data_IF_081846806131
#
_entry.id   IF_081846806131
#
_cell.length_a   1.000
_cell.length_b   1.000
_cell.length_c   1.000
_cell.angle_alpha   90.00
_cell.angle_beta   90.00
_cell.angle_gamma   90.00
#
_symmetry.space_group_name_H-M   'P 1'
#
loop_
_entity.id
_entity.type
_entity.pdbx_description
1 polymer ?
#
# COMPACT_ATOMS: atom_id res chain seq x y z
N UNK A 1 -1.01 22.39 19.10
CA UNK A 1 -1.85 23.10 18.16
C UNK A 1 -1.49 22.83 16.65
N UNK A 2 -1.66 21.43 16.02
CA UNK A 2 -1.18 21.15 15.06
C UNK A 2 -1.77 21.67 14.05
N UNK A 3 -1.95 22.29 13.28
CA UNK A 3 -2.52 23.16 11.60
C UNK A 3 -2.40 21.81 10.53
N UNK A 4 -3.70 21.15 10.44
CA UNK A 4 -3.58 20.88 9.45
C UNK A 4 -4.26 21.33 8.15
N UNK A 5 -2.92 22.24 7.58
CA UNK A 5 -2.76 22.52 6.43
C UNK A 5 -2.99 21.75 5.32
N UNK A 6 -4.68 21.71 4.80
CA UNK A 6 -4.93 20.93 3.50
C UNK A 6 -4.12 22.10 2.28
N UNK A 7 -2.93 20.72 1.82
CA UNK A 7 -2.15 20.87 0.66
C UNK A 7 -3.26 20.98 -0.60
N UNK A 8 -3.65 22.32 -0.70
CA UNK A 8 -3.70 22.16 -2.10
C UNK A 8 -2.23 21.93 -3.43
N UNK A 9 -3.17 21.11 -3.94
CA UNK A 9 -2.28 21.15 -5.45
C UNK A 9 -2.75 20.00 -6.00
N UNK A 10 -3.54 19.80 -6.73
CA UNK A 10 -3.95 19.03 -8.17
C UNK A 10 -5.27 19.69 -9.18
N UNK A 11 -5.00 20.03 -10.02
CA UNK A 11 -5.85 20.40 -10.88
C UNK A 11 -6.74 18.97 -11.11
N UNK A 12 -8.22 19.30 -10.51
CA UNK A 12 -9.18 18.31 -11.44
C UNK A 12 -9.97 19.22 -12.27
N UNK A 13 -10.10 19.32 -13.21
CA UNK A 13 -10.86 19.78 -14.43
C UNK A 13 -12.24 18.43 -14.41
N UNK A 14 -13.08 19.30 -13.68
CA UNK A 14 -14.12 18.48 -13.58
C UNK A 14 -15.28 18.44 -14.83
N UNK A 15 -14.80 18.07 -15.52
CA UNK A 15 -16.00 17.89 -17.14
C UNK A 15 -17.60 17.23 -16.54
N UNK A 16 -18.31 18.06 -16.78
CA UNK A 16 -19.68 17.60 -16.31
C UNK A 16 -20.17 17.57 -17.08
N UNK A 17 -20.62 15.82 -17.32
CA UNK A 17 -21.05 15.37 -18.36
C UNK A 17 -22.41 15.84 -17.85
N UNK A 18 -23.63 17.27 -18.30
CA UNK A 18 -24.73 16.69 -18.42
C UNK A 18 -25.59 15.84 -19.34
N UNK A 19 -26.12 14.46 -18.43
CA UNK A 19 -27.29 13.54 -18.82
C UNK A 19 -28.02 14.23 -18.05
N UNK A 20 -29.48 15.01 -18.80
CA UNK A 20 -30.81 15.35 -18.40
C UNK A 20 -31.70 14.56 -17.88
N UNK A 21 -31.24 14.18 -16.31
CA UNK A 21 -32.61 13.36 -15.41
C UNK A 21 -32.89 14.67 -14.24
N UNK A 22 -34.42 14.37 -13.91
CA UNK A 22 -34.57 15.86 -12.89
C UNK A 22 -34.32 15.47 -11.89
N UNK A 23 -33.08 16.95 -11.60
CA UNK A 23 -32.84 17.43 -10.52
C UNK A 23 -33.25 17.94 -9.63
N UNK A 24 -33.61 16.76 -8.69
CA UNK A 24 -33.95 17.17 -7.52
C UNK A 24 -32.56 17.67 -6.87
N UNK A 25 -32.59 19.09 -6.57
CA UNK A 25 -31.06 18.99 -5.38
C UNK A 25 -31.68 19.31 -4.05
N UNK A 26 -31.58 18.01 -3.52
CA UNK A 26 -32.61 17.69 -2.17
C UNK A 26 -31.60 17.67 -0.96
N UNK A 27 -30.50 17.41 -1.32
CA UNK A 27 -29.19 16.95 -0.34
C UNK A 27 -27.63 17.58 -0.97
N UNK A 28 -27.17 17.92 -0.21
CA UNK A 28 -25.25 17.95 0.14
C UNK A 28 -24.93 16.63 0.55
N UNK A 29 -24.01 15.50 0.00
CA UNK A 29 -23.94 14.63 0.74
C UNK A 29 -21.84 14.51 0.56
N UNK A 30 -21.56 14.80 2.49
CA UNK A 30 -19.77 14.73 2.44
C UNK A 30 -19.95 13.64 3.06
N UNK A 31 -18.87 12.89 2.55
CA UNK A 31 -18.45 11.55 3.20
C UNK A 31 -17.59 11.70 3.76
N UNK A 32 -17.63 11.45 5.08
CA UNK A 32 -16.67 11.17 6.06
C UNK A 32 -15.91 9.51 6.22
N UNK A 33 -15.03 9.35 5.55
CA UNK A 33 -14.14 7.79 5.64
C UNK A 33 -13.18 7.97 6.74
N UNK A 34 -13.71 6.96 7.71
CA UNK A 34 -12.85 7.06 8.93
C UNK A 34 -12.22 5.91 8.64
N UNK A 35 -10.65 5.87 8.13
CA UNK A 35 -10.21 4.73 8.21
C UNK A 35 -9.44 4.08 9.84
N UNK A 36 -9.70 3.17 10.20
CA UNK A 36 -9.10 2.24 11.29
C UNK A 36 -7.64 3.06 11.42
N UNK A 37 -7.12 3.40 12.40
CA UNK A 37 -6.55 4.28 12.21
C UNK A 37 -4.86 3.83 11.85
N UNK A 38 -4.68 5.30 11.05
CA UNK A 38 -2.97 5.70 11.23
C UNK A 38 -2.66 5.49 13.01
N UNK A 39 -1.84 4.81 13.44
CA UNK A 39 -1.77 5.49 14.92
C UNK A 39 -0.90 7.10 14.99
N UNK A 40 -1.43 8.26 15.57
CA UNK A 40 -2.69 8.25 16.94
C UNK A 40 -3.43 8.08 15.56
N UNK A 41 -4.87 7.46 16.10
CA UNK A 41 -6.31 7.68 15.53
C UNK A 41 -6.62 8.70 15.67
N UNK A 42 -7.30 9.72 14.89
CA UNK A 42 -7.51 10.81 14.65
C UNK A 42 -8.92 11.25 15.43
N UNK A 43 -9.38 10.45 15.90
CA UNK A 43 -10.87 10.04 16.76
C UNK A 43 -10.85 9.74 17.83
N UNK A 44 -9.54 9.26 18.64
CA UNK A 44 -9.04 8.95 19.75
C UNK A 44 -9.83 9.89 20.83
N UNK A 45 -10.39 9.41 21.86
CA UNK A 45 -11.09 10.05 22.86
C UNK A 45 -12.25 10.41 22.45
N UNK A 46 -12.47 11.17 21.02
CA UNK A 46 -13.87 11.68 20.20
C UNK A 46 -14.91 10.10 20.90
N UNK A 47 -16.24 10.97 21.32
CA UNK A 47 -17.46 10.04 21.60
C UNK A 47 -18.90 10.53 20.79
N UNK A 48 -18.51 12.01 20.73
CA UNK A 48 -19.51 12.40 19.85
C UNK A 48 -18.74 13.35 18.54
N UNK A 49 -19.84 13.94 17.53
CA UNK A 49 -19.54 14.47 16.14
C UNK A 49 -20.41 15.72 16.41
N UNK A 50 -19.92 16.75 16.39
CA UNK A 50 -20.32 18.29 15.98
C UNK A 50 -20.38 18.31 14.53
N UNK A 51 -21.56 18.77 13.68
CA UNK A 51 -21.42 19.22 12.24
C UNK A 51 -21.95 20.89 12.77
N UNK A 52 -21.75 21.68 12.25
CA UNK A 52 -21.99 23.55 12.31
C UNK A 52 -21.81 24.04 10.78
N UNK A 53 -22.76 24.37 10.25
CA UNK A 53 -23.02 25.27 9.37
C UNK A 53 -23.21 26.64 9.54
N UNK A 54 -21.93 27.73 9.45
CA UNK A 54 -22.20 29.24 9.55
C UNK A 54 -21.77 29.89 8.41
N UNK A 55 -22.18 31.04 8.59
CA UNK A 55 -21.73 32.18 7.66
C UNK A 55 -22.47 33.30 7.53
N UNK A 56 -21.91 34.08 7.04
CA UNK A 56 -22.46 36.24 6.88
C UNK A 56 -23.80 35.69 7.11
N UNK A 57 -24.81 36.45 7.69
CA UNK A 57 -26.52 36.84 8.07
C UNK A 57 -26.85 35.27 7.77
N UNK A 58 -26.38 34.59 8.86
CA UNK A 58 -26.50 33.18 9.22
C UNK A 58 -26.28 32.74 10.98
N UNK A 59 -27.30 32.65 11.70
CA UNK A 59 -27.49 32.13 12.71
C UNK A 59 -26.60 30.47 12.53
N UNK A 60 -25.66 29.86 13.23
CA UNK A 60 -25.16 28.87 13.12
C UNK A 60 -26.37 27.90 13.23
N UNK A 61 -26.22 26.77 12.58
CA UNK A 61 -26.71 25.42 12.47
C UNK A 61 -25.89 24.20 12.86
N UNK A 62 -26.29 23.71 13.96
CA UNK A 62 -25.65 22.62 14.48
C UNK A 62 -26.59 20.95 14.31
N UNK A 63 -25.82 20.27 14.31
CA UNK A 63 -26.29 18.73 14.26
C UNK A 63 -25.10 18.44 15.53
N UNK A 64 -25.85 16.86 16.31
CA UNK A 64 -24.69 15.99 17.14
C UNK A 64 -25.29 14.45 16.91
N UNK A 65 -24.28 13.65 16.50
CA UNK A 65 -24.61 12.28 16.93
C UNK A 65 -23.63 11.71 17.47
N UNK A 66 -23.41 10.48 18.02
CA UNK A 66 -22.37 9.87 18.60
C UNK A 66 -21.59 9.49 17.41
N UNK A 67 -20.32 9.61 17.47
CA UNK A 67 -19.25 8.90 16.51
C UNK A 67 -19.50 7.26 16.27
N UNK A 68 -20.29 6.50 16.38
CA UNK A 68 -20.42 5.07 16.22
C UNK A 68 -22.33 5.48 15.45
N UNK A 69 -22.69 6.31 15.57
CA UNK A 69 -24.12 6.56 14.62
C UNK A 69 -23.73 5.98 13.21
N UNK A 70 -24.43 5.78 12.20
CA UNK A 70 -24.50 5.99 10.60
C UNK A 70 -24.28 7.07 9.88
N UNK A 71 -24.71 8.33 9.77
CA UNK A 71 -25.20 9.69 9.59
C UNK A 71 -25.34 10.85 10.33
N UNK A 72 -25.21 11.87 10.19
CA UNK A 72 -24.94 13.30 10.51
C UNK A 72 -25.96 14.20 9.84
N UNK A 73 -27.29 14.43 9.84
CA UNK A 73 -27.76 15.31 9.07
C UNK A 73 -28.36 16.46 9.43
N UNK A 74 -27.98 17.45 8.88
CA UNK A 74 -28.42 18.99 9.43
C UNK A 74 -29.53 19.30 7.85
N UNK A 75 -30.81 19.29 8.54
CA UNK A 75 -31.66 19.78 7.32
C UNK A 75 -31.85 21.76 7.70
N UNK A 76 -32.26 21.95 6.23
CA UNK A 76 -32.74 23.25 6.75
C UNK A 76 -31.81 24.40 6.68
N UNK A 77 -30.67 23.98 6.11
CA UNK A 77 -29.09 24.89 5.49
C UNK A 77 -29.63 26.05 4.35
N UNK A 78 -29.68 27.47 5.16
CA UNK A 78 -30.38 28.26 4.30
C UNK A 78 -29.38 28.94 3.38
N UNK A 79 -29.42 29.40 2.51
CA UNK A 79 -28.92 29.54 1.10
C UNK A 79 -28.14 31.22 1.58
N UNK A 80 -26.84 31.12 0.77
CA UNK A 80 -26.26 32.58 1.02
C UNK A 80 -25.01 32.33 0.88
N UNK A 81 -23.88 33.34 1.16
CA UNK A 81 -22.86 33.24 0.31
C UNK A 81 -21.58 32.92 1.68
N UNK A 82 -20.16 32.64 1.02
CA UNK A 82 -19.57 32.51 2.28
C UNK A 82 -20.36 31.49 3.35
N UNK A 83 -20.66 30.35 3.24
CA UNK A 83 -20.96 29.51 4.12
C UNK A 83 -19.35 28.57 4.25
N UNK A 84 -19.39 28.13 6.03
CA UNK A 84 -18.41 27.33 6.18
C UNK A 84 -18.71 26.06 7.00
N UNK A 85 -18.21 24.99 6.40
CA UNK A 85 -18.83 23.55 7.44
C UNK A 85 -17.30 23.32 8.59
N UNK A 86 -17.79 23.24 9.59
CA UNK A 86 -17.29 23.18 10.83
C UNK A 86 -17.60 21.66 11.50
N UNK A 87 -16.81 20.76 11.33
CA UNK A 87 -16.44 19.14 11.98
C UNK A 87 -15.71 19.03 13.15
N UNK A 88 -16.29 19.26 14.47
CA UNK A 88 -16.00 18.93 15.84
C UNK A 88 -16.19 17.49 16.40
N UNK A 89 -15.19 16.88 16.70
CA UNK A 89 -15.16 15.70 17.44
C UNK A 89 -14.75 16.34 19.38
N UNK A 90 -15.95 15.91 19.44
CA UNK A 90 -15.70 15.65 21.29
C UNK A 90 -15.61 14.77 22.35
N UNK A 91 -15.34 14.81 23.47
CA UNK A 91 -14.58 14.06 24.26
C UNK A 91 -15.96 13.95 25.11
N UNK A 92 -16.04 12.70 26.12
CA UNK A 92 -17.26 12.28 26.79
C UNK A 92 -17.60 13.09 28.19
N UNK A 93 -16.93 14.24 27.88
CA UNK A 93 -17.43 15.48 28.63
C UNK A 93 -17.65 17.00 27.83
N UNK A 94 -17.64 16.87 26.50
CA UNK A 94 -18.22 17.67 25.81
C UNK A 94 -16.77 18.41 25.17
N UNK A 95 -15.55 18.66 26.04
CA UNK A 95 -14.86 19.25 25.19
C UNK A 95 -14.34 18.76 23.92
N UNK A 96 -13.79 19.49 22.72
CA UNK A 96 -13.81 19.52 21.32
C UNK A 96 -12.33 19.26 21.42
N UNK A 97 -11.49 17.89 21.05
CA UNK A 97 -10.65 17.23 20.56
C UNK A 97 -10.47 17.06 19.38
N UNK A 98 -10.88 17.46 17.99
CA UNK A 98 -10.43 16.99 17.26
C UNK A 98 -11.49 18.23 15.94
N UNK A 99 -11.01 19.26 15.05
CA UNK A 99 -11.62 20.36 14.28
C UNK A 99 -11.41 19.99 12.81
N UNK A 100 -12.29 20.25 11.77
CA UNK A 100 -11.98 20.31 10.75
C UNK A 100 -13.11 21.15 10.08
N UNK A 101 -12.01 22.19 9.09
CA UNK A 101 -12.99 23.49 8.47
C UNK A 101 -12.85 23.07 7.34
N UNK A 102 -14.43 23.51 6.33
CA UNK A 102 -14.21 23.50 4.70
C UNK A 102 -14.10 25.02 4.26
N UNK A 103 -12.97 25.02 3.38
CA UNK A 103 -13.31 26.76 2.37
C UNK A 103 -14.42 27.52 2.67
N UNK A 104 -14.66 28.73 2.73
CA UNK A 104 -15.90 29.35 2.04
C UNK A 104 -16.92 28.46 0.93
N UNK A 105 -17.66 28.77 1.01
CA UNK A 105 -18.41 28.22 -0.43
C UNK A 105 -20.17 28.90 -0.71
N UNK A 106 -20.53 29.05 -1.34
CA UNK A 106 -21.73 29.43 -2.17
C UNK A 106 -22.77 28.20 -2.08
N UNK A 107 -23.90 28.23 -1.24
CA UNK A 107 -25.43 27.91 -1.63
C UNK A 107 -26.27 28.84 -1.98
N UNK A 108 -27.19 28.33 -3.28
CA UNK A 108 -27.99 28.87 -3.99
C UNK A 108 -29.50 28.85 -3.75
N UNK A 109 -30.87 29.43 -3.64
CA UNK A 109 -31.64 29.16 -3.90
C UNK A 109 -32.39 28.04 -4.22
N UNK A 110 -31.60 27.54 -5.68
CA UNK A 110 -32.36 26.56 -6.39
C UNK A 110 -30.75 24.62 -5.70
N UNK A 111 -30.00 25.37 -4.62
CA UNK A 111 -29.32 24.10 -4.31
C UNK A 111 -29.95 23.58 -2.85
N UNK A 112 -29.08 22.41 -2.36
CA UNK A 112 -29.42 21.64 -1.20
C UNK A 112 -29.22 22.19 0.08
N UNK A 113 -30.69 22.06 0.43
CA UNK A 113 -31.94 22.92 1.57
C UNK A 113 -31.05 21.46 2.84
N UNK A 114 -30.49 20.66 2.84
CA UNK A 114 -30.05 19.30 3.49
C UNK A 114 -28.74 19.60 3.23
N UNK A 115 -27.99 19.07 4.52
CA UNK A 115 -26.33 18.73 4.62
C UNK A 115 -26.86 17.10 5.35
N UNK A 116 -26.00 15.92 4.57
CA UNK A 116 -26.40 14.73 4.56
C UNK A 116 -24.55 14.22 5.32
N UNK A 117 -24.12 14.03 6.08
CA UNK A 117 -22.82 13.53 6.35
C UNK A 117 -22.72 12.23 6.98
N UNK A 118 -22.90 10.97 6.23
CA UNK A 118 -22.54 9.86 5.99
C UNK A 118 -21.63 9.34 6.76
N UNK A 119 -21.03 8.94 8.00
CA UNK A 119 -19.50 8.11 8.88
C UNK A 119 -19.77 6.92 8.26
N UNK A 120 -19.26 6.06 7.85
CA UNK A 120 -19.19 4.56 7.81
C UNK A 120 -17.88 4.38 8.35
N UNK A 121 -17.60 3.59 9.68
CA UNK A 121 -16.41 2.64 9.83
C UNK A 121 -16.41 2.05 8.75
N UNK A 122 -15.78 1.92 7.81
CA UNK A 122 -15.24 0.86 6.72
C UNK A 122 -14.12 0.19 7.62
N UNK A 123 -14.38 -1.32 7.33
CA UNK A 123 -13.46 -2.31 7.83
C UNK A 123 -12.11 -2.68 6.73
N UNK A 124 -11.69 -1.63 6.55
CA UNK A 124 -10.77 -1.34 5.24
C UNK A 124 -9.53 -1.26 6.06
N UNK A 125 -9.04 -2.34 6.35
CA UNK A 125 -8.08 -2.56 7.31
C UNK A 125 -7.05 -3.23 6.54
N UNK A 126 -6.48 -2.43 5.64
CA UNK A 126 -5.49 -3.23 4.89
C UNK A 126 -3.57 -2.63 5.40
N UNK A 127 -3.31 -3.50 5.81
CA UNK A 127 -1.25 -2.85 5.65
C UNK A 127 -0.96 -2.92 4.89
N UNK A 128 -0.08 -1.70 4.41
CA UNK A 128 1.25 -1.44 3.58
C UNK A 128 2.31 -1.12 4.05
N UNK A 129 3.09 -1.27 3.61
CA UNK A 129 4.85 -1.08 3.58
C UNK A 129 5.40 -0.30 2.61
N UNK A 130 6.72 0.37 3.22
CA UNK A 130 7.07 1.10 2.11
C UNK A 130 8.04 0.30 1.53
N UNK A 131 8.00 1.03 0.20
CA UNK A 131 8.20 -0.08 -1.12
C UNK A 131 9.06 1.28 -1.89
N UNK A 132 10.16 1.45 -1.57
CA UNK A 132 11.31 2.25 -2.16
C UNK A 132 11.80 2.23 -3.57
N UNK A 133 11.78 0.78 -3.83
CA UNK A 133 12.35 0.65 -5.14
C UNK A 133 11.52 -0.43 -6.27
N UNK A 134 10.10 -0.19 -5.72
CA UNK A 134 8.77 -0.22 -6.35
C UNK A 134 8.91 -1.27 -6.76
N UNK A 135 9.29 -2.89 -6.59
CA UNK A 135 8.86 -4.28 -6.95
C UNK A 135 7.94 -4.80 -6.41
N UNK A 136 6.80 -4.19 -5.78
CA UNK A 136 5.45 -4.32 -5.19
C UNK A 136 5.44 -5.55 -3.83
N UNK A 137 6.98 -5.77 -2.82
CA UNK A 137 7.09 -6.10 -1.85
C UNK A 137 7.43 -4.85 -1.03
N UNK A 138 8.04 -4.72 0.13
CA UNK A 138 7.47 -3.79 1.15
C UNK A 138 8.65 -3.88 2.59
N UNK A 139 9.12 -3.27 2.99
CA UNK A 139 9.91 -3.41 4.54
C UNK A 139 8.78 -3.84 5.76
N UNK A 140 8.40 -5.07 6.01
CA UNK A 140 8.06 -5.23 7.26
C UNK A 140 7.99 -4.02 8.48
N UNK A 141 9.16 -3.32 8.98
CA UNK A 141 9.29 -2.42 9.96
C UNK A 141 8.58 -1.24 9.36
N UNK A 142 8.22 -1.43 8.45
CA UNK A 142 7.98 0.37 8.05
C UNK A 142 6.11 -0.01 7.70
N UNK A 143 5.52 -0.61 7.94
CA UNK A 143 4.15 -0.88 7.91
C UNK A 143 3.15 0.34 8.39
N UNK A 144 2.30 0.50 7.62
CA UNK A 144 0.92 0.93 8.38
C UNK A 144 -0.07 0.63 7.96
N UNK A 145 -1.47 0.33 8.24
CA UNK A 145 -3.01 0.53 8.51
C UNK A 145 -3.34 1.60 7.54
N UNK A 146 -3.86 1.55 6.51
CA UNK A 146 -4.97 2.43 5.63
C UNK A 146 -6.05 1.79 5.08
N UNK A 147 -6.67 2.50 4.82
CA UNK A 147 -7.92 1.77 3.67
C UNK A 147 -7.60 2.54 2.00
N UNK A 148 -6.45 2.94 2.03
CA UNK A 148 -6.09 3.73 0.06
C UNK A 148 -4.53 3.28 0.69
N UNK A 149 -3.71 2.80 -0.47
CA UNK A 149 -2.06 2.75 -0.57
C UNK A 149 -2.08 4.30 -0.13
N UNK A 150 -1.06 4.51 0.79
CA UNK A 150 -0.46 5.85 0.38
C UNK A 150 0.92 5.81 -1.06
N UNK A 151 1.31 7.22 -1.17
CA UNK A 151 2.38 6.64 -2.19
C UNK A 151 3.51 5.86 -1.84
N UNK A 152 4.39 5.16 -2.97
CA UNK A 152 5.43 4.50 -2.62
C UNK A 152 5.26 3.17 -1.51
N UNK A 153 3.69 2.79 -1.43
CA UNK A 153 4.10 1.40 -0.83
C UNK A 153 3.31 0.14 -1.15
N UNK A 154 3.88 -0.83 -1.11
CA UNK A 154 3.49 -2.06 -1.63
C UNK A 154 2.19 -2.88 -0.78
N UNK A 155 1.19 -3.70 -0.87
CA UNK A 155 0.78 -4.40 -0.33
C UNK A 155 1.19 -5.64 0.73
N UNK A 156 2.58 -6.36 -0.15
CA UNK A 156 2.88 -7.45 0.06
C UNK A 156 4.23 -6.78 1.17
N UNK A 157 4.58 -7.66 2.63
CA UNK A 157 5.59 -7.24 3.42
C UNK A 157 6.68 -7.65 2.86
N UNK A 158 7.73 -8.23 3.39
CA UNK A 158 9.23 -9.46 3.52
C UNK A 158 9.86 -8.69 2.82
N UNK A 159 9.87 -7.83 2.11
CA UNK A 159 11.28 -7.41 1.40
C UNK A 159 12.37 -6.98 2.17
N UNK A 160 13.50 -7.51 2.11
CA UNK A 160 14.94 -7.90 2.71
C UNK A 160 16.06 -6.57 2.35
N UNK A 161 15.39 -6.55 0.57
CA UNK A 161 16.45 -4.95 0.14
C UNK A 161 15.67 -3.88 -0.08
N UNK A 162 15.08 -3.09 0.33
CA UNK A 162 14.11 -1.79 -0.38
C UNK A 162 14.72 -1.09 -1.19
N UNK A 163 16.01 -1.45 -1.55
CA UNK A 163 16.66 -0.80 -2.57
C UNK A 163 17.49 -1.46 -3.48
N UNK A 164 16.77 -2.48 -4.06
CA UNK A 164 17.10 -3.72 -5.03
C UNK A 164 15.70 -4.26 -5.74
N UNK A 165 15.24 -3.61 -6.15
CA UNK A 165 13.89 -4.41 -6.94
C UNK A 165 13.83 -5.77 -7.72
N UNK A 166 15.41 -6.27 -7.59
CA UNK A 166 15.37 -7.69 -7.89
C UNK A 166 15.16 -8.92 -6.62
N UNK A 167 15.18 -8.64 -5.63
CA UNK A 167 15.52 -8.89 -4.39
C UNK A 167 14.07 -9.02 -3.33
N UNK A 168 13.31 -9.94 -3.40
CA UNK A 168 11.56 -9.70 -2.89
C UNK A 168 11.46 -11.10 -2.49
N UNK A 169 10.51 -11.58 -2.08
CA UNK A 169 9.78 -12.77 -1.75
C UNK A 169 9.30 -13.54 -3.00
N UNK A 170 9.02 -12.83 -3.91
CA UNK A 170 8.52 -13.07 -5.08
C UNK A 170 9.45 -13.61 -6.55
N UNK A 171 10.51 -13.49 -5.69
CA UNK A 171 12.06 -13.56 -6.52
C UNK A 171 11.92 -15.07 -6.81
N UNK A 172 12.65 -15.76 -8.71
CA UNK A 172 12.95 -17.37 -8.50
C UNK A 172 13.94 -17.19 -9.30
N UNK A 173 14.75 -16.24 -9.84
CA UNK A 173 15.68 -16.24 -10.57
C UNK A 173 16.96 -16.81 -9.61
N UNK A 174 18.33 -17.44 -10.09
CA UNK A 174 19.39 -17.46 -10.08
C UNK A 174 20.18 -16.35 -10.00
N UNK A 175 21.53 -15.60 -9.52
CA UNK A 175 22.24 -14.88 -10.02
C UNK A 175 23.41 -15.21 -9.60
N UNK A 176 24.31 -14.87 -10.46
CA UNK A 176 26.36 -15.14 -10.18
C UNK A 176 26.93 -14.58 -9.51
N UNK A 177 26.12 -13.16 -9.05
CA UNK A 177 26.53 -12.06 -8.60
C UNK A 177 25.94 -11.90 -7.14
N UNK A 178 26.37 -11.58 -5.89
CA UNK A 178 25.87 -11.03 -4.68
C UNK A 178 24.70 -10.27 -5.09
N UNK A 179 23.94 -9.64 -4.39
CA UNK A 179 23.02 -8.80 -4.20
C UNK A 179 23.43 -7.15 -3.85
N UNK A 180 22.64 -6.40 -4.05
CA UNK A 180 23.17 -5.28 -3.42
C UNK A 180 23.59 -5.06 -2.29
N UNK A 181 22.64 -5.38 -1.21
CA UNK A 181 22.27 -5.74 -0.26
C UNK A 181 23.09 -6.46 0.73
N UNK A 182 23.87 -7.29 -0.15
CA UNK A 182 24.86 -8.77 -0.37
C UNK A 182 24.56 -9.84 0.10
N UNK A 183 25.12 -10.73 0.10
CA UNK A 183 24.82 -12.65 0.06
C UNK A 183 24.15 -12.68 -1.62
N UNK A 184 23.42 -14.19 -1.30
CA UNK A 184 22.75 -14.44 -2.41
C UNK A 184 21.15 -14.69 -2.02
N UNK A 185 20.75 -14.25 -1.03
CA UNK A 185 19.02 -14.68 -0.90
C UNK A 185 18.64 -13.48 -1.65
N UNK A 186 17.74 -13.70 -2.93
CA UNK A 186 17.32 -13.17 -3.60
C UNK A 186 15.52 -13.08 -3.37
N UNK A 187 15.26 -14.20 -2.59
CA UNK A 187 14.01 -14.53 -2.24
C UNK A 187 13.49 -14.17 -1.26
N UNK A 188 14.20 -13.41 -0.36
CA UNK A 188 14.13 -13.05 1.17
C UNK A 188 13.52 -13.95 1.83
N UNK A 189 13.99 -15.45 1.81
CA UNK A 189 13.62 -16.58 2.67
C UNK A 189 15.07 -16.77 3.67
N UNK A 190 15.85 -16.00 3.79
CA UNK A 190 16.82 -16.32 4.84
C UNK A 190 17.48 -17.60 4.87
N UNK A 191 18.18 -17.93 3.05
CA UNK A 191 18.85 -19.19 2.59
C UNK A 191 19.25 -18.55 1.59
N UNK A 192 21.14 -18.46 1.25
CA UNK A 192 21.31 -18.99 0.24
C UNK A 192 21.46 -20.46 -0.52
N UNK A 193 20.49 -19.66 -1.47
CA UNK A 193 20.40 -22.06 -1.85
C UNK A 193 20.78 -21.71 -3.51
N UNK A 194 21.65 -23.10 -4.00
CA UNK A 194 22.67 -23.12 -4.92
C UNK A 194 21.35 -23.70 -6.21
N UNK A 195 21.82 -23.12 -6.96
CA UNK A 195 21.17 -23.82 -8.45
C UNK A 195 21.45 -25.40 -9.09
N UNK A 196 22.62 -25.24 -9.06
CA UNK A 196 23.62 -26.50 -8.83
C UNK A 196 23.91 -27.58 -7.85
N UNK A 197 23.04 -28.14 -7.32
CA UNK A 197 23.22 -29.79 -5.91
C UNK A 197 24.13 -30.51 -6.24
N UNK A 198 24.45 -30.76 -7.21
CA UNK A 198 24.73 -32.24 -7.59
C UNK A 198 26.27 -32.17 -8.28
N UNK A 199 27.12 -33.28 -7.53
CA UNK A 199 28.30 -33.65 -8.09
C UNK A 199 28.25 -34.20 -9.35
N UNK A 200 29.51 -34.42 -9.76
CA UNK A 200 29.30 -35.26 -11.09
C UNK A 200 29.25 -36.70 -10.98
N UNK A 201 28.67 -37.07 -11.51
CA UNK A 201 28.51 -38.99 -11.65
C UNK A 201 28.37 -39.24 -13.21
N UNK A 202 29.35 -38.91 -13.93
CA UNK A 202 28.70 -39.45 -15.49
C UNK A 202 28.49 -40.76 -16.04
N UNK A 203 27.48 -41.52 -15.83
CA UNK A 203 27.37 -42.69 -15.94
C UNK A 203 26.42 -42.55 -17.77
N UNK A 204 26.11 -43.78 -18.13
CA UNK A 204 25.23 -43.98 -19.54
C UNK A 204 24.15 -44.79 -18.99
N UNK A 205 22.86 -44.27 -18.96
CA UNK A 205 21.50 -45.09 -19.06
C UNK A 205 20.82 -44.88 -20.08
N UNK A 206 19.97 -45.81 -20.21
CA UNK A 206 19.16 -46.17 -22.27
C UNK A 206 20.03 -45.53 -23.11
N UNK A 207 21.13 -45.87 -22.87
CA UNK A 207 22.13 -45.21 -24.36
C UNK A 207 22.57 -43.91 -23.96
N UNK A 208 21.91 -43.31 -23.25
CA UNK A 208 22.40 -41.59 -22.85
C UNK A 208 23.00 -41.21 -21.92
N UNK A 209 24.01 -40.48 -21.95
CA UNK A 209 25.04 -40.03 -21.01
C UNK A 209 24.48 -38.91 -19.93
N UNK A 210 24.93 -39.00 -18.90
CA UNK A 210 24.33 -37.96 -17.96
C UNK A 210 24.92 -38.02 -16.39
N UNK A 211 24.81 -36.87 -15.64
CA UNK A 211 24.86 -37.07 -14.32
C UNK A 211 26.18 -35.74 -14.60
N UNK A 212 25.55 -34.37 -15.11
CA UNK A 212 26.40 -33.49 -15.11
C UNK A 212 26.30 -32.84 -13.55
N UNK A 213 27.79 -32.50 -13.50
CA UNK A 213 27.45 -31.66 -11.95
C UNK A 213 29.20 -31.35 -11.25
N UNK A 214 29.12 -30.68 -10.30
CA UNK A 214 30.44 -30.18 -9.72
C UNK A 214 31.54 -31.12 -9.78
N UNK A 215 32.44 -31.14 -9.98
CA UNK A 215 34.09 -31.66 -9.39
C UNK A 215 34.26 -31.90 -8.00
N UNK A 216 34.09 -32.81 -7.72
CA UNK A 216 33.95 -32.95 -5.97
C UNK A 216 32.88 -32.06 -5.48
N UNK A 217 33.40 -31.26 -4.11
CA UNK A 217 32.14 -30.76 -3.41
C UNK A 217 31.44 -29.63 -4.26
N UNK A 218 29.93 -29.21 -4.30
CA UNK A 218 29.36 -28.48 -4.32
C UNK A 218 29.88 -26.77 -3.81
N UNK A 219 30.47 -25.84 -4.82
CA UNK A 219 30.66 -24.71 -4.49
C UNK A 219 29.97 -24.00 -3.85
N UNK A 220 30.39 -22.97 -3.14
CA UNK A 220 29.62 -21.82 -1.99
C UNK A 220 28.54 -20.72 -3.14
N UNK A 221 27.85 -20.43 -3.12
CA UNK A 221 27.42 -18.85 -3.74
C UNK A 221 28.27 -18.06 -4.45
N UNK A 222 28.84 -18.21 -5.26
CA UNK A 222 29.46 -16.85 -6.43
C UNK A 222 30.84 -17.59 -6.24
N UNK A 223 31.15 -18.98 -5.83
CA UNK A 223 32.15 -19.31 -6.15
C UNK A 223 32.71 -19.69 -7.62
N UNK A 224 33.41 -19.51 -8.02
CA UNK A 224 33.56 -20.63 -9.30
C UNK A 224 34.35 -21.77 -9.26
N UNK A 225 34.07 -22.99 -9.54
CA UNK A 225 35.00 -24.23 -9.61
C UNK A 225 34.50 -24.96 -11.24
N UNK A 226 35.24 -25.91 -11.31
CA UNK A 226 35.21 -26.77 -12.30
C UNK A 226 33.97 -27.68 -12.38
N UNK A 227 33.36 -27.38 -13.63
CA UNK A 227 31.74 -28.48 -13.50
C UNK A 227 32.34 -29.34 -14.58
N UNK A 228 31.36 -30.40 -14.66
CA UNK A 228 32.10 -31.55 -15.53
C UNK A 228 30.66 -31.94 -16.04
N UNK A 229 30.40 -31.81 -17.57
CA UNK A 229 29.57 -31.81 -18.79
C UNK A 229 29.73 -33.32 -19.22
N UNK A 230 28.92 -34.61 -19.22
CA UNK A 230 28.76 -35.91 -19.54
C UNK A 230 28.05 -36.00 -20.24
N UNK A 231 29.16 -36.16 -21.88
CA UNK A 231 28.99 -36.26 -23.31
C UNK A 231 29.04 -37.58 -23.73
N UNK A 232 28.01 -38.08 -24.87
CA UNK A 232 27.74 -38.63 -25.22
C UNK A 232 29.32 -39.38 -26.23
N UNK A 233 30.14 -40.02 -25.89
CA UNK A 233 31.61 -40.30 -26.95
C UNK A 233 32.21 -41.28 -26.41
N UNK A 234 31.23 -42.82 -26.05
CA UNK A 234 31.85 -44.03 -25.87
C UNK A 234 30.72 -44.91 -25.00
N UNK A 235 31.52 -45.40 -24.29
CA UNK A 235 31.18 -46.40 -22.70
C UNK A 235 32.75 -47.01 -22.16
N UNK A 236 33.31 -45.82 -21.43
CA UNK A 236 32.44 -44.98 -20.82
C UNK A 236 31.81 -43.31 -21.18
N UNK A 237 31.58 -42.74 -20.62
CA UNK A 237 30.70 -41.42 -21.25
C UNK A 237 32.50 -40.37 -21.30
N UNK A 238 32.20 -39.62 -21.88
CA UNK A 238 33.32 -38.82 -22.20
C UNK A 238 32.94 -37.05 -21.43
N UNK A 239 33.80 -36.91 -20.58
CA UNK A 239 33.66 -36.09 -19.87
C UNK A 239 34.44 -34.80 -19.85
N UNK A 240 33.27 -33.53 -20.30
CA UNK A 240 33.94 -32.49 -20.46
C UNK A 240 34.38 -31.43 -19.34
N UNK A 241 35.51 -30.88 -19.10
CA UNK A 241 35.27 -29.89 -17.42
C UNK A 241 35.10 -28.54 -18.51
N UNK A 242 34.45 -27.38 -17.65
CA UNK A 242 34.36 -26.27 -17.83
C UNK A 242 34.36 -25.47 -16.35
N UNK A 243 34.96 -24.54 -15.86
CA UNK A 243 34.66 -23.21 -15.10
C UNK A 243 33.03 -22.72 -15.46
N UNK A 244 32.20 -23.31 -14.08
CA UNK A 244 31.46 -22.14 -13.46
C UNK A 244 30.89 -21.55 -12.35
N UNK A 245 30.48 -20.16 -12.49
CA UNK A 245 29.88 -19.90 -11.00
C UNK A 245 28.53 -20.07 -10.69
N UNK A 246 28.98 -20.84 -9.38
CA UNK A 246 27.55 -21.06 -8.63
C UNK A 246 26.56 -20.07 -8.77
N UNK A 247 25.59 -19.98 -9.53
CA UNK A 247 24.51 -18.88 -9.04
C UNK A 247 23.34 -19.60 -7.76
N UNK A 248 22.95 -18.68 -7.28
CA UNK A 248 22.10 -18.83 -6.33
C UNK A 248 21.35 -18.03 -6.00
N UNK A 249 20.34 -18.19 -4.78
CA UNK A 249 18.74 -17.17 -4.63
C UNK A 249 18.64 -17.24 -3.33
#
# INVERSE_FOLDING_TARGET
MTRLRLLALAALTLTLALTLGACSADSLSIRLLIADPPEPDPLQGVTTVRLTVSGEGLDARSTVAARDEGELRLPEVPYGNARVIVVEGLDSGGAVVSRGESSPFDLSEAGPNVVDVPFARTDCAMTFYRDDDRDGYGVDDSKVVRCVAPPDMATRGGDCDDGAGTVNPGQSSFADAASPGGGFDYNCDGKEEPELADQARCKKSGGVCGGDGWSGNVPACGASATFIVCQDGGNPCTEVSETRTQRCR
#
